data_IF_163930878089
#
_entry.id   IF_163930878089
#
_cell.length_a   1.000
_cell.length_b   1.000
_cell.length_c   1.000
_cell.angle_alpha   90.00
_cell.angle_beta   90.00
_cell.angle_gamma   90.00
#
_symmetry.space_group_name_H-M   'P 1'
#
loop_
_entity.id
_entity.type
_entity.pdbx_description
1 polymer ?
#
# COMPACT_ATOMS: atom_id res chain seq x y z
N UNK A 1 46.65 -36.07 -16.91
CA UNK A 1 46.58 -34.54 -16.44
C UNK A 1 45.97 -33.64 -16.86
N UNK A 2 45.74 -33.76 -18.02
CA UNK A 2 43.96 -33.16 -18.31
C UNK A 2 43.11 -33.07 -17.92
N UNK A 3 42.68 -33.90 -17.37
CA UNK A 3 40.96 -34.44 -16.80
C UNK A 3 40.98 -33.51 -15.40
N UNK A 4 42.22 -33.82 -14.77
CA UNK A 4 42.15 -33.14 -13.27
C UNK A 4 42.16 -31.40 -13.39
N UNK A 5 43.06 -30.76 -14.20
CA UNK A 5 42.58 -29.35 -14.77
C UNK A 5 41.30 -28.94 -15.01
N UNK A 6 40.58 -30.32 -15.82
CA UNK A 6 39.05 -29.78 -15.85
C UNK A 6 38.22 -29.48 -15.68
N UNK A 7 38.76 -30.55 -14.23
CA UNK A 7 37.82 -30.40 -13.32
C UNK A 7 37.80 -29.61 -11.94
N UNK A 8 38.81 -29.07 -11.89
CA UNK A 8 39.40 -28.36 -11.24
C UNK A 8 39.32 -26.83 -11.46
N UNK A 9 38.71 -26.51 -12.93
CA UNK A 9 38.10 -25.35 -13.43
C UNK A 9 36.65 -25.33 -13.31
N UNK A 10 35.56 -26.84 -13.35
CA UNK A 10 34.63 -26.71 -13.27
C UNK A 10 33.97 -26.47 -11.85
N UNK A 11 34.86 -26.80 -11.08
CA UNK A 11 34.61 -26.64 -9.95
C UNK A 11 34.74 -25.04 -9.35
N UNK A 12 35.49 -24.18 -9.45
CA UNK A 12 36.02 -22.85 -9.19
C UNK A 12 34.29 -22.28 -10.34
N UNK A 13 33.98 -22.29 -11.29
CA UNK A 13 33.12 -21.65 -12.11
C UNK A 13 31.46 -21.92 -11.48
N UNK A 14 31.75 -23.06 -10.52
CA UNK A 14 30.55 -23.43 -10.10
C UNK A 14 30.37 -22.40 -8.32
N UNK A 15 31.61 -22.02 -8.13
CA UNK A 15 31.37 -21.41 -6.56
C UNK A 15 31.50 -19.97 -6.99
N UNK A 16 31.88 -19.09 -8.19
CA UNK A 16 31.26 -18.00 -8.77
C UNK A 16 29.62 -17.74 -8.85
N UNK A 17 29.07 -18.72 -8.94
CA UNK A 17 27.56 -18.39 -9.09
C UNK A 17 26.69 -17.99 -8.03
N UNK A 18 27.28 -18.20 -6.64
CA UNK A 18 26.26 -18.21 -5.61
C UNK A 18 26.62 -16.81 -5.57
N UNK A 19 26.10 -16.08 -6.22
CA UNK A 19 25.63 -14.36 -6.29
C UNK A 19 24.88 -14.05 -4.88
N UNK A 20 24.74 -13.67 -4.03
CA UNK A 20 24.15 -13.60 -2.67
C UNK A 20 23.28 -12.52 -3.13
N UNK A 21 21.89 -12.75 -3.43
CA UNK A 21 20.62 -11.71 -3.92
C UNK A 21 20.08 -11.07 -2.37
N UNK A 22 21.27 -10.18 -2.57
CA UNK A 22 21.21 -8.87 -1.05
C UNK A 22 19.80 -8.16 -1.41
N UNK A 23 19.01 -8.90 -0.86
CA UNK A 23 17.81 -8.23 -0.69
C UNK A 23 17.86 -7.33 0.22
N UNK A 24 18.06 -5.88 -0.61
CA UNK A 24 18.66 -4.61 0.21
C UNK A 24 17.16 -3.90 1.18
N UNK A 25 17.51 -4.22 2.45
CA UNK A 25 16.62 -3.97 3.49
C UNK A 25 16.39 -2.42 3.67
N UNK A 26 15.45 -1.73 3.41
CA UNK A 26 14.91 -0.75 3.68
C UNK A 26 14.05 -0.39 5.15
N UNK A 27 14.37 0.78 5.80
CA UNK A 27 13.48 1.00 6.98
C UNK A 27 13.48 2.67 6.65
N UNK A 28 11.73 2.71 6.15
CA UNK A 28 11.40 4.00 6.10
C UNK A 28 11.12 4.76 7.47
N UNK A 29 11.05 5.99 7.64
CA UNK A 29 10.16 6.25 8.83
C UNK A 29 9.55 7.87 8.61
N UNK A 30 8.04 7.53 8.71
CA UNK A 30 7.58 9.52 7.75
C UNK A 30 6.79 9.26 9.09
N UNK A 31 7.00 11.07 9.38
CA UNK A 31 6.45 11.75 10.66
C UNK A 31 5.51 12.47 9.78
N UNK A 32 3.86 12.34 10.02
CA UNK A 32 2.96 13.70 9.31
C UNK A 32 2.65 14.26 10.82
N UNK A 33 3.51 15.79 11.00
CA UNK A 33 2.55 16.67 11.39
C UNK A 33 1.85 17.52 10.83
N UNK A 34 0.36 17.18 11.72
CA UNK A 34 -0.41 18.19 11.08
C UNK A 34 -0.53 19.15 12.25
N UNK A 35 -1.05 20.50 11.45
CA UNK A 35 -1.35 21.75 12.64
C UNK A 35 -2.43 21.39 13.41
N UNK A 36 -1.85 21.74 14.80
CA UNK A 36 -3.19 21.32 16.21
C UNK A 36 -2.53 19.78 16.65
N UNK A 37 -2.16 19.09 16.10
CA UNK A 37 -1.90 17.95 16.57
C UNK A 37 -0.23 17.55 17.26
N UNK A 38 -0.43 17.60 18.50
CA UNK A 38 1.24 18.06 19.37
C UNK A 38 2.11 16.51 19.20
N UNK A 39 1.41 15.30 18.88
CA UNK A 39 1.70 13.91 18.40
C UNK A 39 1.25 13.42 16.95
N UNK A 40 2.68 14.01 15.86
CA UNK A 40 2.44 13.30 14.80
C UNK A 40 2.15 11.83 14.15
N UNK A 41 1.29 11.97 13.71
CA UNK A 41 1.46 10.48 13.14
C UNK A 41 2.73 9.69 12.63
N UNK A 42 3.28 8.57 13.58
CA UNK A 42 4.76 8.51 12.64
C UNK A 42 4.45 6.56 11.90
N UNK A 43 4.87 6.58 10.83
CA UNK A 43 4.53 5.35 10.11
C UNK A 43 5.78 5.17 9.89
N UNK A 44 6.00 3.59 10.27
CA UNK A 44 7.40 2.57 9.89
C UNK A 44 7.09 1.89 9.03
N UNK A 45 7.73 1.68 7.86
CA UNK A 45 7.48 0.37 6.85
C UNK A 45 9.29 0.24 6.42
N UNK A 46 8.69 -1.35 6.70
CA UNK A 46 10.33 -2.06 6.33
C UNK A 46 9.97 -2.74 4.69
N UNK A 47 10.82 -2.13 4.05
CA UNK A 47 10.67 -2.84 2.69
C UNK A 47 12.05 -4.60 2.47
N UNK A 48 11.80 -5.42 2.06
CA UNK A 48 12.32 -6.53 2.06
C UNK A 48 12.08 -7.03 0.50
N UNK A 49 12.76 -6.56 -0.57
CA UNK A 49 12.30 -7.30 -1.95
C UNK A 49 11.09 -6.71 -2.44
N UNK A 50 10.33 -7.84 -2.73
CA UNK A 50 8.89 -8.05 -3.38
C UNK A 50 7.93 -7.92 -1.58
N UNK A 51 8.72 -7.70 -0.67
CA UNK A 51 7.40 -7.81 0.54
C UNK A 51 7.94 -6.48 1.52
N UNK A 52 6.58 -5.76 1.97
CA UNK A 52 6.67 -4.18 2.67
C UNK A 52 5.94 -5.01 3.96
N UNK A 53 6.58 -4.09 5.14
CA UNK A 53 5.26 -4.35 6.50
C UNK A 53 5.55 -2.48 6.85
N UNK A 54 3.84 -2.03 6.99
CA UNK A 54 4.04 -1.24 7.27
C UNK A 54 3.43 -1.27 8.87
N UNK A 55 4.04 -0.04 10.33
CA UNK A 55 3.49 -0.20 11.16
C UNK A 55 3.09 1.46 11.47
N UNK A 56 2.01 1.06 11.50
CA UNK A 56 1.14 2.85 11.94
C UNK A 56 1.74 3.00 13.44
N UNK A 57 1.56 4.37 13.53
CA UNK A 57 1.96 4.88 15.31
C UNK A 57 0.65 5.11 15.53
N UNK A 58 0.40 4.52 16.96
CA UNK A 58 -0.77 5.03 17.76
C UNK A 58 -1.27 6.36 17.57
N UNK A 59 -1.94 6.40 16.74
CA UNK A 59 -2.65 7.90 16.64
C UNK A 59 -3.92 7.96 18.16
N UNK A 60 -3.10 9.12 18.80
CA UNK A 60 -3.93 9.53 19.65
C UNK A 60 -3.66 7.70 21.13
N UNK A 61 -2.86 7.19 21.44
CA UNK A 61 -2.86 6.03 22.00
C UNK A 61 -4.06 4.84 21.37
N UNK A 62 -4.87 4.91 20.36
CA UNK A 62 -4.96 4.11 19.11
C UNK A 62 -4.67 3.52 18.38
N UNK A 63 -5.16 2.64 18.19
CA UNK A 63 -4.39 1.83 16.30
C UNK A 63 -2.91 2.10 16.39
N UNK A 64 -2.03 0.96 16.99
CA UNK A 64 -1.08 0.71 16.50
C UNK A 64 -0.43 -0.61 16.92
N UNK A 65 -1.34 -1.51 17.25
CA UNK A 65 -1.20 -3.00 17.47
C UNK A 65 -0.97 -3.62 16.07
N UNK A 66 -1.74 -3.57 14.95
CA UNK A 66 -1.88 -4.26 13.65
C UNK A 66 -0.63 -3.75 12.45
N UNK A 67 0.40 -4.81 12.17
CA UNK A 67 1.13 -4.08 11.03
C UNK A 67 0.32 -4.96 9.91
N UNK A 68 0.90 -4.19 8.46
CA UNK A 68 0.25 -4.40 7.55
C UNK A 68 1.67 -4.79 6.69
N UNK A 69 1.25 -5.96 6.00
CA UNK A 69 2.64 -6.78 5.45
C UNK A 69 1.78 -7.01 3.96
N UNK A 70 2.37 -6.08 3.18
CA UNK A 70 1.92 -6.30 1.65
C UNK A 70 2.91 -7.27 0.93
N UNK A 71 2.42 -8.54 0.44
CA UNK A 71 3.26 -9.75 -0.32
C UNK A 71 2.85 -9.70 -1.49
N UNK A 72 3.65 -8.80 -2.68
CA UNK A 72 3.54 -8.44 -3.73
C UNK A 72 3.78 -9.81 -4.83
N UNK A 73 4.75 -10.87 -3.72
CA UNK A 73 5.25 -11.89 -4.73
C UNK A 73 3.63 -13.32 -4.78
N UNK A 74 2.95 -12.81 -3.52
CA UNK A 74 2.29 -13.98 -3.14
C UNK A 74 0.83 -13.07 -3.58
N UNK A 75 0.50 -11.84 -4.33
CA UNK A 75 -0.80 -11.07 -4.38
C UNK A 75 -1.71 -10.85 -2.94
N UNK A 76 -1.16 -10.57 -1.73
CA UNK A 76 -1.95 -11.24 -0.94
C UNK A 76 -1.89 -9.42 0.35
N UNK A 77 -2.61 -9.16 0.81
CA UNK A 77 -2.08 -8.21 2.61
C UNK A 77 -2.06 -9.59 3.65
N UNK A 78 -1.07 -9.24 4.42
CA UNK A 78 -1.18 -9.96 5.95
C UNK A 78 -1.70 -8.69 7.13
N UNK A 79 -2.81 -8.69 7.91
CA UNK A 79 -2.98 -8.23 8.57
C UNK A 79 -2.40 -9.00 10.08
N UNK A 80 -1.50 -8.29 10.89
CA UNK A 80 -0.57 -9.17 12.08
C UNK A 80 -0.55 -8.32 12.98
N UNK A 81 -1.91 -8.74 13.98
CA UNK A 81 -1.45 -8.42 15.65
C UNK A 81 -0.55 -8.64 16.13
N UNK A 82 0.65 -8.34 16.17
CA UNK A 82 2.06 -8.84 17.20
C UNK A 82 1.87 -9.43 18.89
N UNK A 83 0.43 -8.48 19.04
CA UNK A 83 0.23 -8.46 20.66
C UNK A 83 -0.20 -9.80 21.19
N UNK A 84 -1.61 -10.08 20.17
CA UNK A 84 -2.85 -11.20 20.23
C UNK A 84 -2.18 -12.37 19.77
N UNK A 85 -1.48 -12.36 18.90
CA UNK A 85 -0.39 -13.31 17.72
C UNK A 85 -1.43 -13.83 16.94
N UNK A 86 -2.44 -12.77 16.03
CA UNK A 86 -3.76 -13.04 15.63
C UNK A 86 -3.23 -12.43 14.16
N UNK A 87 -3.67 -13.15 13.08
CA UNK A 87 -3.19 -12.64 11.65
C UNK A 87 -4.85 -12.76 11.06
N UNK A 88 -4.91 -11.94 9.80
CA UNK A 88 -5.39 -11.88 9.32
C UNK A 88 -4.92 -12.04 7.46
N UNK A 89 -5.31 -12.99 6.53
CA UNK A 89 -4.92 -12.55 5.29
C UNK A 89 -5.94 -11.81 4.09
N UNK A 90 -6.06 -11.40 3.02
CA UNK A 90 -6.51 -10.28 2.33
C UNK A 90 -5.85 -10.57 1.02
N UNK A 91 -6.62 -11.54 -0.06
CA UNK A 91 -6.19 -12.05 -1.28
C UNK A 91 -6.24 -10.30 -1.81
N UNK A 92 -5.25 -10.09 -2.77
CA UNK A 92 -5.48 -9.27 -3.71
C UNK A 92 -6.10 -9.71 -4.88
N UNK A 93 -7.59 -9.00 -5.19
CA UNK A 93 -8.23 -9.68 -6.73
C UNK A 93 -7.18 -9.60 -8.00
N UNK A 94 -7.14 -10.01 -8.12
CA UNK A 94 -6.67 -10.62 -10.30
C UNK A 94 -7.89 -10.27 -11.04
N UNK A 95 -7.86 -8.92 -11.74
CA UNK A 95 -9.09 -8.94 -12.38
C UNK A 95 -9.68 -9.85 -12.93
N UNK A 96 -10.59 -10.74 -12.95
CA UNK A 96 -11.04 -11.90 -12.81
C UNK A 96 -12.41 -12.20 -12.32
N UNK A 97 -13.22 -10.91 -12.39
CA UNK A 97 -14.53 -11.31 -11.81
C UNK A 97 -15.39 -11.32 -10.66
N UNK A 98 -16.31 -10.47 -10.52
CA UNK A 98 -16.96 -10.70 -9.15
C UNK A 98 -17.34 -11.33 -8.47
N UNK A 99 -16.64 -11.59 -7.30
CA UNK A 99 -16.74 -12.88 -6.36
C UNK A 99 -18.06 -12.84 -5.30
N UNK A 100 -19.09 -12.26 -5.80
CA UNK A 100 -20.35 -12.22 -4.56
C UNK A 100 -20.08 -13.76 -3.44
N UNK A 101 -20.00 -13.68 -2.03
CA UNK A 101 -20.13 -14.57 -1.18
C UNK A 101 -18.96 -15.54 -1.05
N UNK A 102 -18.83 -15.94 0.54
CA UNK A 102 -18.92 -16.63 1.25
C UNK A 102 -18.39 -16.76 2.89
N UNK A 103 -18.77 -15.84 3.34
CA UNK A 103 -18.48 -16.01 4.73
C UNK A 103 -19.64 -15.70 5.78
N UNK A 104 -21.13 -16.20 5.25
CA UNK A 104 -22.06 -16.71 6.15
C UNK A 104 -21.53 -17.30 7.71
N UNK A 105 -21.34 -16.29 8.51
CA UNK A 105 -22.22 -16.60 10.02
C UNK A 105 -22.49 -15.22 10.83
N UNK A 106 -23.69 -15.02 10.85
CA UNK A 106 -24.47 -14.23 11.82
C UNK A 106 -25.56 -14.05 11.55
N UNK A 107 -26.72 -14.18 12.61
CA UNK A 107 -28.16 -14.47 11.98
C UNK A 107 -28.76 -13.30 11.57
N UNK A 108 -29.72 -13.99 11.07
CA UNK A 108 -31.11 -12.87 9.83
C UNK A 108 -31.09 -11.19 9.69
N UNK A 109 -31.09 -10.12 8.96
CA UNK A 109 -32.21 -9.68 8.32
C UNK A 109 -32.24 -9.30 7.27
N UNK A 110 -32.76 -10.31 6.57
CA UNK A 110 -33.35 -10.07 5.21
C UNK A 110 -33.71 -7.91 5.35
N UNK A 111 -32.73 -7.57 5.26
CA UNK A 111 -33.41 -5.77 4.94
C UNK A 111 -33.13 -6.09 3.13
N UNK A 112 -34.12 -5.67 2.66
CA UNK A 112 -34.57 -5.73 1.13
C UNK A 112 -32.83 -4.52 0.98
N UNK A 113 -32.39 -5.53 0.15
CA UNK A 113 -30.77 -4.44 -0.42
C UNK A 113 -31.24 -3.65 -1.11
N UNK A 114 -31.34 -1.80 -0.61
CA UNK A 114 -31.72 -1.01 -0.80
C UNK A 114 -30.28 -0.62 -1.74
N UNK A 115 -30.61 -0.68 -3.15
CA UNK A 115 -29.64 -0.05 -4.09
C UNK A 115 -29.12 1.36 -3.37
N UNK A 116 -28.14 1.43 -3.27
CA UNK A 116 -27.48 2.64 -2.59
C UNK A 116 -27.39 3.50 -3.96
N UNK A 117 -26.95 4.89 -3.43
CA UNK A 117 -26.96 6.19 -4.34
C UNK A 117 -25.50 5.93 -4.80
N UNK A 118 -25.57 6.84 -5.85
CA UNK A 118 -24.00 6.62 -6.61
C UNK A 118 -23.20 8.05 -6.34
N UNK A 119 -21.99 8.10 -6.24
CA UNK A 119 -21.32 9.29 -6.17
C UNK A 119 -20.05 9.62 -7.34
N UNK A 120 -20.12 10.81 -7.50
CA UNK A 120 -19.47 10.92 -8.91
C UNK A 120 -18.31 11.68 -8.25
N UNK A 121 -17.17 11.17 -8.87
CA UNK A 121 -15.52 11.55 -8.86
C UNK A 121 -15.07 12.33 -9.79
N UNK A 122 -14.97 14.07 -9.64
CA UNK A 122 -14.71 14.60 -11.12
C UNK A 122 -12.80 14.77 -10.41
N UNK A 123 -12.29 14.53 -10.72
CA UNK A 123 -10.62 14.81 -10.74
C UNK A 123 -10.11 15.46 -11.72
N UNK A 124 -9.88 17.07 -11.83
CA UNK A 124 -8.83 18.03 -12.47
C UNK A 124 -7.44 18.16 -12.20
N UNK A 125 -6.64 17.43 -13.43
CA UNK A 125 -5.00 17.70 -13.31
C UNK A 125 -5.10 19.02 -14.47
N UNK A 126 -4.34 20.10 -13.43
CA UNK A 126 -3.68 21.32 -14.47
C UNK A 126 -2.04 21.26 -14.34
N UNK A 127 -1.87 21.37 -15.18
CA UNK A 127 0.21 21.67 -15.77
C UNK A 127 0.27 23.00 -15.69
N UNK A 128 0.49 23.78 -14.23
CA UNK A 128 1.17 25.01 -14.56
C UNK A 128 1.21 25.93 -15.52
N UNK A 129 2.69 24.57 -15.91
CA UNK A 129 3.98 25.08 -17.04
C UNK A 129 5.41 25.45 -16.36
N UNK A 130 5.50 25.17 -14.90
CA UNK A 130 6.27 25.45 -14.09
C UNK A 130 6.86 24.37 -13.76
N UNK A 131 8.86 23.82 -14.03
CA UNK A 131 9.69 23.07 -14.31
C UNK A 131 10.73 23.00 -13.26
N UNK A 132 10.69 22.57 -12.03
CA UNK A 132 12.08 22.22 -11.05
C UNK A 132 12.84 21.16 -11.77
N UNK A 133 14.23 21.72 -11.49
CA UNK A 133 15.29 20.61 -10.86
C UNK A 133 15.06 19.73 -9.22
N UNK A 134 14.17 18.24 -9.48
CA UNK A 134 14.58 17.73 -8.15
C UNK A 134 15.33 16.29 -7.89
N UNK A 135 16.20 16.06 -7.45
CA UNK A 135 16.67 14.56 -7.36
C UNK A 135 17.43 13.99 -8.99
N UNK A 136 17.59 15.00 -9.40
CA UNK A 136 18.27 14.88 -10.61
C UNK A 136 17.30 14.59 -12.07
N UNK A 137 16.06 14.56 -11.75
CA UNK A 137 14.84 14.86 -12.48
C UNK A 137 14.25 16.16 -12.82
N UNK A 138 13.71 16.19 -13.63
CA UNK A 138 12.49 17.86 -13.90
C UNK A 138 11.36 17.73 -13.57
N UNK A 139 10.80 18.01 -12.26
CA UNK A 139 9.54 17.50 -11.67
C UNK A 139 8.54 18.84 -12.47
N UNK A 140 7.30 18.48 -12.62
CA UNK A 140 6.35 19.27 -13.20
C UNK A 140 5.54 20.18 -11.91
N UNK A 141 5.45 21.21 -11.91
CA UNK A 141 4.09 21.65 -10.90
C UNK A 141 2.75 21.29 -11.84
N UNK A 142 1.78 20.95 -10.75
CA UNK A 142 0.52 20.40 -10.89
C UNK A 142 -0.71 20.78 -10.24
N UNK A 143 -1.65 21.39 -10.48
CA UNK A 143 -2.89 21.91 -9.62
C UNK A 143 -4.20 20.63 -9.71
N UNK A 144 -4.50 19.95 -8.74
CA UNK A 144 -5.33 18.68 -8.78
C UNK A 144 -6.68 19.55 -8.55
N UNK A 145 -7.66 19.62 -8.95
CA UNK A 145 -8.94 19.79 -8.43
C UNK A 145 -9.71 18.40 -8.11
N UNK A 146 -10.33 18.09 -6.84
CA UNK A 146 -10.88 17.00 -7.05
C UNK A 146 -12.29 17.30 -6.52
N UNK A 147 -13.55 17.15 -7.44
CA UNK A 147 -15.04 17.30 -6.56
C UNK A 147 -16.09 15.95 -6.40
N UNK A 148 -16.66 16.03 -5.48
CA UNK A 148 -17.16 14.48 -5.03
C UNK A 148 -18.68 14.92 -4.77
N UNK A 149 -19.68 14.52 -5.29
CA UNK A 149 -20.82 14.79 -5.81
C UNK A 149 -21.80 13.55 -5.35
N UNK A 150 -22.26 13.32 -4.25
CA UNK A 150 -23.12 12.25 -3.88
C UNK A 150 -24.55 12.92 -3.79
N UNK A 151 -25.13 11.53 -4.89
CA UNK A 151 -26.86 11.92 -4.98
C UNK A 151 -27.40 12.19 -3.50
N UNK A 152 -28.45 11.92 -3.44
CA UNK A 152 -29.20 12.26 -2.76
C UNK A 152 -29.40 10.88 -1.82
N UNK A 153 -29.64 9.31 -2.41
CA UNK A 153 -29.30 8.15 -1.66
C UNK A 153 -28.02 7.96 -1.84
N UNK A 154 -26.97 8.50 -1.71
CA UNK A 154 -26.47 7.83 -0.84
C UNK A 154 -25.80 8.39 0.74
N UNK A 155 -24.89 6.92 0.91
CA UNK A 155 -25.23 6.81 2.65
C UNK A 155 -24.54 8.04 3.54
N UNK A 156 -23.91 8.42 2.44
CA UNK A 156 -23.10 10.18 3.08
C UNK A 156 -23.36 11.13 1.94
N UNK A 157 -24.17 11.85 2.24
CA UNK A 157 -24.77 12.90 1.42
C UNK A 157 -23.71 14.49 1.60
N UNK A 158 -22.69 14.08 1.56
CA UNK A 158 -21.50 15.43 1.59
C UNK A 158 -20.70 15.47 0.57
N UNK A 159 -20.80 16.78 -0.19
CA UNK A 159 -20.16 17.30 -1.66
C UNK A 159 -18.80 17.85 -1.17
N UNK A 160 -17.75 17.42 -1.37
CA UNK A 160 -16.87 17.81 -1.43
C UNK A 160 -15.85 18.55 -2.45
N UNK A 161 -15.56 19.38 -2.40
CA UNK A 161 -14.40 19.92 -3.27
C UNK A 161 -13.27 20.16 -2.30
N UNK A 162 -11.73 19.42 -3.39
CA UNK A 162 -10.42 19.14 -2.85
C UNK A 162 -9.89 19.86 -3.92
N UNK A 163 -8.43 20.99 -3.38
CA UNK A 163 -7.50 20.83 -4.58
C UNK A 163 -6.57 20.78 -3.74
N UNK A 164 -5.40 20.81 -4.85
CA UNK A 164 -4.39 20.40 -4.10
C UNK A 164 -2.89 20.57 -5.05
N UNK A 165 -2.01 21.20 -4.74
CA UNK A 165 -0.81 21.87 -5.42
C UNK A 165 0.73 20.97 -5.27
N UNK A 166 0.84 20.77 -6.21
CA UNK A 166 2.22 19.67 -5.98
C UNK A 166 3.06 20.13 -7.24
#
# INVERSE_FOLDING_TARGET
>A
MRSKAMFLSLIAISLLAIGSQAQTTYKIKQTMSMQGMPQGVTTTTYVRGSRKRSEQGAMMGMGGDVATIEQCDLKQNVQVNDKKKLYHIDPMDDDSGASTSRGASGGGHSAAVRRGGTVTYVSNITDTGERKQMFGMTARHVKTSMTIEASPDACMQSNMKTESDG
#
